data_IF_867379061894
#
_entry.id   IF_867379061894
#
_cell.length_a   1.000
_cell.length_b   1.000
_cell.length_c   1.000
_cell.angle_alpha   90.00
_cell.angle_beta   90.00
_cell.angle_gamma   90.00
#
_symmetry.space_group_name_H-M   'P 1'
#
loop_
_entity.id
_entity.type
_entity.pdbx_description
1 polymer ?
#
# COMPACT_ATOMS: atom_id res chain seq x y z
N UNK A 1 1.61 -22.85 6.32
CA UNK A 1 0.68 -21.41 5.81
C UNK A 1 1.30 -20.71 6.96
N UNK A 2 1.07 -20.58 8.08
CA UNK A 2 1.56 -19.80 9.14
C UNK A 2 3.24 -19.20 8.48
N UNK A 3 3.63 -20.15 8.86
CA UNK A 3 5.58 -20.50 8.82
C UNK A 3 5.66 -19.83 7.40
N UNK A 4 5.39 -20.52 5.91
CA UNK A 4 5.56 -19.30 5.17
C UNK A 4 5.40 -18.16 5.01
N UNK A 5 4.01 -17.91 5.55
CA UNK A 5 3.70 -16.20 5.59
C UNK A 5 4.63 -15.45 6.65
N UNK A 6 4.54 -15.80 7.66
CA UNK A 6 5.70 -15.49 8.61
C UNK A 6 7.18 -15.05 7.93
N UNK A 7 8.04 -16.00 7.10
CA UNK A 7 9.04 -16.23 6.99
C UNK A 7 8.95 -15.05 5.14
N UNK A 8 7.79 -14.51 4.41
CA UNK A 8 7.77 -14.08 3.73
C UNK A 8 7.85 -12.53 4.29
N UNK A 9 7.07 -12.23 5.28
CA UNK A 9 7.21 -10.74 6.14
C UNK A 9 8.40 -10.40 6.77
N UNK A 10 8.44 -11.61 7.06
CA UNK A 10 10.63 -11.31 7.89
C UNK A 10 11.38 -11.12 6.14
N UNK A 11 11.74 -11.39 5.25
CA UNK A 11 12.20 -11.01 4.04
C UNK A 11 11.64 -9.97 3.54
N UNK A 12 10.08 -9.51 3.81
CA UNK A 12 9.61 -8.29 2.83
C UNK A 12 10.53 -7.01 4.08
N UNK A 13 10.43 -7.14 5.50
CA UNK A 13 10.62 -6.05 6.34
C UNK A 13 11.95 -5.88 5.89
N UNK A 14 12.78 -7.25 6.11
CA UNK A 14 14.29 -6.97 5.48
C UNK A 14 14.86 -6.20 4.55
N UNK A 15 14.10 -6.53 3.49
CA UNK A 15 14.48 -6.06 2.28
C UNK A 15 14.27 -4.79 2.34
N UNK A 16 13.39 -4.04 3.04
CA UNK A 16 13.15 -2.46 2.67
C UNK A 16 14.01 -1.75 3.61
N UNK A 17 14.37 -2.51 4.98
CA UNK A 17 15.34 -2.45 6.00
C UNK A 17 17.09 -1.87 4.92
N UNK A 18 16.94 -2.81 4.36
CA UNK A 18 18.91 -2.71 3.51
C UNK A 18 18.81 -2.06 2.56
N UNK A 19 17.40 -1.53 1.52
CA UNK A 19 17.31 -0.95 0.85
C UNK A 19 16.54 0.32 0.92
N UNK A 20 17.36 1.06 1.41
CA UNK A 20 15.95 2.51 2.01
C UNK A 20 16.37 3.25 0.57
N UNK A 21 16.24 3.04 -0.47
CA UNK A 21 16.46 3.44 -2.49
C UNK A 21 14.88 3.03 -2.58
N UNK A 22 14.27 3.82 -3.44
CA UNK A 22 13.32 3.48 -4.66
C UNK A 22 13.33 4.43 -5.76
N UNK A 23 13.50 3.71 -6.79
CA UNK A 23 13.44 4.22 -8.31
C UNK A 23 12.54 5.14 -8.71
N UNK A 24 12.62 6.40 -9.22
CA UNK A 24 11.61 7.20 -10.17
C UNK A 24 12.25 7.77 -11.63
N UNK A 25 12.03 7.30 -12.41
CA UNK A 25 12.83 7.70 -13.28
C UNK A 25 14.26 7.52 -13.64
N UNK A 26 14.23 6.69 -13.48
CA UNK A 26 15.42 5.80 -13.02
C UNK A 26 17.07 6.60 -12.67
N UNK A 27 16.32 7.33 -11.78
CA UNK A 27 17.13 8.51 -10.51
C UNK A 27 16.75 7.48 -9.03
N UNK A 28 17.36 7.11 -8.25
CA UNK A 28 17.63 6.92 -6.56
C UNK A 28 17.54 7.68 -6.04
N UNK A 29 16.16 7.51 -5.17
CA UNK A 29 15.68 8.06 -3.99
C UNK A 29 15.34 7.48 -2.81
N UNK A 30 16.52 8.51 -1.86
CA UNK A 30 16.19 7.81 -0.58
C UNK A 30 14.90 7.90 -0.02
N UNK A 31 14.36 6.70 0.73
CA UNK A 31 13.09 6.63 1.31
C UNK A 31 12.87 7.19 2.39
N UNK A 32 12.19 8.52 3.05
CA UNK A 32 11.61 8.93 4.06
C UNK A 32 11.04 7.77 5.57
N UNK A 33 11.54 7.94 6.50
CA UNK A 33 11.51 6.66 7.94
C UNK A 33 9.42 6.59 7.52
N UNK A 34 8.92 7.61 7.47
CA UNK A 34 7.59 7.47 6.98
C UNK A 34 6.94 6.52 6.35
N UNK A 35 7.97 6.54 4.94
CA UNK A 35 7.79 5.77 3.98
C UNK A 35 8.00 4.11 4.39
N UNK A 36 9.52 3.81 5.26
CA UNK A 36 10.12 2.79 5.75
C UNK A 36 8.86 2.33 6.68
N UNK A 37 8.36 3.15 7.37
CA UNK A 37 7.38 2.41 8.26
C UNK A 37 6.25 1.98 7.49
N UNK A 38 5.71 2.64 7.11
CA UNK A 38 4.38 2.67 5.99
C UNK A 38 5.10 1.46 4.79
N UNK A 39 5.59 0.43 4.48
CA UNK A 39 6.37 -0.65 3.89
C UNK A 39 6.09 -1.24 4.54
N UNK A 40 7.19 -1.26 5.69
CA UNK A 40 6.97 -2.54 6.45
C UNK A 40 5.53 -2.85 6.95
N UNK A 41 4.74 -2.20 7.49
CA UNK A 41 2.99 -2.38 7.78
C UNK A 41 2.43 -2.64 6.60
N UNK A 42 2.78 -2.77 5.29
CA UNK A 42 2.52 -3.09 4.29
C UNK A 42 2.93 -4.80 4.23
N UNK A 43 3.38 -5.03 4.66
CA UNK A 43 4.21 -6.25 5.23
C UNK A 43 3.86 -7.07 5.82
N UNK A 44 3.31 -6.49 6.64
CA UNK A 44 2.43 -6.97 8.23
C UNK A 44 1.07 -6.96 7.74
N UNK A 45 0.55 -6.18 6.95
CA UNK A 45 -0.71 -6.09 6.52
C UNK A 45 -1.12 -7.82 5.65
N UNK A 46 -0.16 -7.86 4.83
CA UNK A 46 -0.16 -8.88 3.89
C UNK A 46 -0.14 -10.32 4.75
N UNK A 47 0.88 -10.00 5.87
CA UNK A 47 0.76 -11.23 6.78
C UNK A 47 -0.34 -11.77 7.25
N UNK A 48 -0.97 -10.60 8.22
CA UNK A 48 -2.09 -10.83 8.52
C UNK A 48 -3.51 -11.68 7.66
N UNK A 49 -3.35 -10.53 5.85
CA UNK A 49 -4.68 -11.09 4.93
C UNK A 49 -4.13 -12.67 4.32
N UNK A 50 -3.13 -12.72 4.48
CA UNK A 50 -2.53 -14.27 4.07
C UNK A 50 -2.94 -15.40 5.14
N UNK A 51 -3.37 -15.13 6.46
CA UNK A 51 -3.48 -15.86 7.33
C UNK A 51 -5.41 -15.61 7.74
N UNK A 52 -5.48 -14.59 7.62
CA UNK A 52 -7.15 -14.45 7.21
C UNK A 52 -7.76 -15.88 6.96
N UNK A 53 -9.14 -16.70 7.71
CA UNK A 53 -9.51 -17.51 7.43
C UNK A 53 -10.63 -17.29 6.16
N UNK A 54 -10.78 -18.49 4.90
CA UNK A 54 -11.59 -17.65 3.89
C UNK A 54 -12.68 -17.91 4.60
N UNK A 55 -13.53 -18.22 5.20
CA UNK A 55 -15.01 -18.07 5.51
C UNK A 55 -15.30 -16.59 6.06
N UNK A 56 -14.06 -15.78 6.18
CA UNK A 56 -14.01 -14.60 6.68
C UNK A 56 -14.14 -13.43 5.14
N UNK A 57 -14.95 -13.33 4.53
CA UNK A 57 -14.96 -12.95 3.20
C UNK A 57 -14.89 -11.15 3.84
N UNK A 58 -15.88 -11.16 4.97
CA UNK A 58 -15.67 -9.29 5.00
C UNK A 58 -14.78 -8.87 5.48
N UNK A 59 -13.90 -9.71 6.44
CA UNK A 59 -12.80 -9.07 6.81
C UNK A 59 -11.98 -9.42 5.98
N UNK A 60 -12.26 -10.35 5.02
CA UNK A 60 -10.62 -10.10 3.65
C UNK A 60 -11.23 -8.50 3.07
N UNK A 61 -11.99 -8.46 3.03
CA UNK A 61 -12.83 -7.27 1.60
C UNK A 61 -12.39 -6.20 2.40
N UNK A 62 -12.58 -6.10 3.90
CA UNK A 62 -12.16 -4.78 4.60
C UNK A 62 -10.49 -4.35 4.40
N UNK A 63 -9.92 -5.38 4.71
CA UNK A 63 -7.90 -5.41 4.85
C UNK A 63 -7.58 -5.46 3.04
N UNK A 64 -8.41 -5.89 2.10
CA UNK A 64 -8.19 -4.80 0.57
C UNK A 64 -8.08 -3.85 0.96
N UNK A 65 -9.20 -2.90 1.36
CA UNK A 65 -9.36 -1.70 1.15
C UNK A 65 -8.49 -0.95 1.87
N UNK A 66 -7.69 -1.63 2.94
CA UNK A 66 -6.69 -1.07 3.52
C UNK A 66 -5.70 -1.08 2.79
N UNK A 67 -5.09 -2.15 1.82
CA UNK A 67 -4.05 -2.35 1.36
C UNK A 67 -4.02 -1.47 0.41
N UNK A 68 -5.69 -0.91 -0.24
CA UNK A 68 -5.29 -0.03 -1.40
C UNK A 68 -4.72 1.06 -0.95
N UNK A 69 -5.38 1.98 0.41
CA UNK A 69 -5.17 3.16 1.35
C UNK A 69 -3.61 3.00 1.79
N UNK A 70 -2.71 1.90 1.45
CA UNK A 70 -1.32 1.67 1.93
C UNK A 70 -0.62 2.16 0.72
N UNK A 71 -1.37 1.54 -0.31
CA UNK A 71 -0.59 1.97 -1.85
C UNK A 71 -1.00 3.54 -2.08
N UNK A 72 -1.82 4.06 -1.57
CA UNK A 72 -2.31 5.68 -2.03
C UNK A 72 -1.24 6.56 -1.39
N UNK A 73 -1.19 6.20 -0.29
CA UNK A 73 -0.33 6.60 1.36
C UNK A 73 1.23 6.45 0.50
N UNK A 74 1.15 5.57 0.08
CA UNK A 74 3.23 5.46 -0.23
C UNK A 74 3.39 6.34 -1.58
N UNK A 75 2.21 6.10 -2.63
CA UNK A 75 2.56 7.17 -3.42
C UNK A 75 2.43 8.75 -3.18
N UNK A 76 1.65 9.00 -2.17
CA UNK A 76 1.85 10.33 -1.63
C UNK A 76 3.32 10.56 -0.92
N UNK A 77 3.39 9.64 -0.02
CA UNK A 77 4.61 10.09 0.82
C UNK A 77 6.09 10.35 0.19
N UNK A 78 5.94 9.81 -1.31
CA UNK A 78 7.39 9.87 -2.31
C UNK A 78 7.61 11.10 -2.40
N UNK A 79 6.50 11.72 -2.52
CA UNK A 79 6.75 13.62 -2.84
C UNK A 79 7.49 14.10 -1.65
N UNK A 80 7.20 13.83 -0.86
CA UNK A 80 7.80 14.66 0.27
C UNK A 80 9.49 13.53 1.06
N UNK A 81 9.76 12.27 0.26
CA UNK A 81 10.66 11.91 0.39
C UNK A 81 11.92 12.71 -0.70
N UNK A 82 11.58 12.98 -2.40
CA UNK A 82 11.96 13.26 -2.66
C UNK A 82 12.44 14.87 -2.04
N UNK A 83 11.23 15.94 -1.56
CA UNK A 83 12.07 16.95 -1.24
C UNK A 83 12.98 17.30 -0.02
N UNK A 84 13.01 15.90 0.64
CA UNK A 84 13.83 15.50 1.96
C UNK A 84 15.53 14.86 1.57
N UNK A 85 15.52 14.72 0.20
CA UNK A 85 16.98 13.80 -0.33
C UNK A 85 17.77 14.72 -0.45
N UNK A 86 18.88 15.27 0.37
CA UNK A 86 19.39 15.88 -0.22
C UNK A 86 20.56 15.93 -1.16
N UNK A 87 20.49 14.67 -1.87
CA UNK A 87 21.75 14.18 -3.08
C UNK A 87 21.34 14.85 -4.20
N UNK A 88 19.90 15.29 -3.89
CA UNK A 88 19.32 15.40 -5.30
C UNK A 88 19.31 17.54 -5.57
N UNK A 89 19.53 17.54 -6.72
CA UNK A 89 19.62 19.00 -7.03
C UNK A 89 17.89 19.51 -7.51
N UNK A 90 17.77 20.79 -7.36
CA UNK A 90 16.37 21.40 -7.39
C UNK A 90 15.80 20.96 -8.77
N UNK A 91 16.78 20.77 -10.00
CA UNK A 91 15.63 20.59 -10.93
C UNK A 91 15.43 19.49 -11.26
N UNK A 92 15.83 18.61 -10.60
CA UNK A 92 15.69 17.11 -10.92
C UNK A 92 14.35 16.54 -9.39
N UNK A 93 14.61 17.67 -8.34
CA UNK A 93 13.66 16.97 -7.31
C UNK A 93 12.11 17.69 -8.01
N UNK A 94 12.55 19.07 -9.13
CA UNK A 94 10.73 19.53 -9.58
C UNK A 94 10.61 18.34 -10.43
N UNK A 95 11.58 17.30 -11.17
CA UNK A 95 10.67 16.79 -12.28
C UNK A 95 10.50 15.22 -11.85
N UNK A 96 10.83 15.29 -10.59
CA UNK A 96 10.43 14.06 -9.52
C UNK A 96 9.46 14.16 -9.17
N UNK A 97 8.96 15.51 -8.23
CA UNK A 97 8.04 15.84 -7.97
C UNK A 97 6.80 15.62 -8.77
N UNK A 98 6.65 16.14 -9.97
CA UNK A 98 5.78 16.59 -11.21
C UNK A 98 5.73 14.85 -11.53
N UNK A 99 6.72 14.26 -11.67
CA UNK A 99 6.07 12.61 -11.78
C UNK A 99 5.16 11.48 -10.56
N UNK A 100 6.18 11.93 -9.33
CA UNK A 100 5.24 11.42 -8.28
C UNK A 100 3.99 11.86 -8.11
N UNK A 101 3.40 13.25 -8.54
CA UNK A 101 1.59 13.83 -8.50
C UNK A 101 1.07 12.99 -9.38
N UNK A 102 2.11 13.41 -10.55
CA UNK A 102 1.31 12.29 -11.79
C UNK A 102 1.19 10.61 -11.45
N UNK A 103 1.80 9.96 -10.98
CA UNK A 103 1.58 8.74 -10.50
C UNK A 103 0.35 8.73 -9.63
N UNK A 104 0.22 9.58 -8.61
CA UNK A 104 -0.47 9.90 -7.45
C UNK A 104 -2.12 10.01 -8.06
N UNK A 105 -2.15 10.98 -8.76
CA UNK A 105 -3.28 11.11 -9.46
C UNK A 105 -3.91 10.10 -10.29
N UNK A 106 -2.84 9.53 -11.38
CA UNK A 106 -3.74 8.82 -11.92
C UNK A 106 -4.09 7.39 -11.05
N UNK A 107 -3.89 6.93 -10.08
CA UNK A 107 -4.09 5.84 -9.07
C UNK A 107 -4.92 6.31 -8.69
N UNK A 108 -5.21 7.72 -7.94
CA UNK A 108 -6.17 7.71 -7.54
C UNK A 108 -7.42 7.44 -7.94
N UNK A 109 -8.45 7.44 -8.99
CA UNK A 109 -9.34 7.46 -9.33
C UNK A 109 -9.65 5.51 -9.39
N UNK A 110 -8.81 4.71 -9.58
CA UNK A 110 -8.58 3.50 -9.64
C UNK A 110 -9.05 2.94 -8.04
N UNK A 111 -8.12 3.80 -7.18
CA UNK A 111 -8.17 3.22 -5.66
C UNK A 111 -9.75 3.66 -5.72
N UNK A 112 -10.25 4.66 -5.60
CA UNK A 112 -11.13 4.99 -5.40
C UNK A 112 -12.42 4.22 -5.59
N UNK A 113 -12.46 4.28 -6.95
CA UNK A 113 -13.38 2.84 -7.83
C UNK A 113 -13.36 1.79 -6.92
N UNK A 114 -12.21 0.98 -6.83
CA UNK A 114 -11.78 -0.55 -5.88
C UNK A 114 -12.15 0.00 -4.47
N UNK A 115 -12.34 0.67 -3.85
CA UNK A 115 -12.49 1.03 -2.47
C UNK A 115 -14.25 1.01 -2.64
N UNK A 116 -14.88 1.51 -3.37
CA UNK A 116 -16.59 1.36 -3.87
C UNK A 116 -16.45 0.78 -4.22
N UNK A 117 -16.45 -0.32 -5.05
CA UNK A 117 -16.73 -1.40 -5.24
C UNK A 117 -16.67 -2.54 -4.29
N UNK A 118 -15.58 -2.58 -3.27
CA UNK A 118 -15.59 -3.49 -2.64
C UNK A 118 -16.51 -3.21 -1.20
N UNK A 119 -16.82 -1.89 -0.79
CA UNK A 119 -17.92 -1.41 -0.04
C UNK A 119 -19.29 -2.06 -0.74
N UNK A 120 -19.65 -1.65 -1.95
CA UNK A 120 -20.95 -2.34 -2.31
C UNK A 120 -20.89 -4.14 -2.22
N UNK A 121 -19.73 -4.58 -2.11
CA UNK A 121 -19.62 -6.03 -2.22
C UNK A 121 -19.89 -6.48 -0.84
N UNK A 122 -19.05 -5.56 0.26
CA UNK A 122 -19.54 -6.00 1.56
C UNK A 122 -21.28 -5.73 2.25
N UNK A 123 -21.12 -4.77 1.40
CA UNK A 123 -23.18 -4.33 1.73
C UNK A 123 -23.66 -5.94 1.60
N UNK A 124 -23.58 -6.05 0.36
CA UNK A 124 -23.86 -7.09 -0.43
C UNK A 124 -23.98 -8.38 0.09
N UNK A 125 -22.99 -8.87 0.46
CA UNK A 125 -22.72 -9.91 1.64
C UNK A 125 -23.07 -9.65 3.04
N UNK A 126 -23.58 -8.64 4.01
CA UNK A 126 -24.32 -8.57 4.60
C UNK A 126 -25.65 -8.84 4.71
N UNK A 127 -26.57 -7.64 3.49
CA UNK A 127 -27.53 -8.16 3.56
C UNK A 127 -27.50 -9.75 3.49
N UNK A 128 -26.93 -10.21 2.00
CA UNK A 128 -27.44 -12.02 2.28
C UNK A 128 -27.09 -12.63 3.46
N UNK A 129 -26.25 -12.47 4.24
CA UNK A 129 -26.35 -12.73 5.46
C UNK A 129 -27.04 -12.47 6.16
N UNK A 130 -28.08 -11.82 6.44
CA UNK A 130 -29.65 -10.98 6.98
C UNK A 130 -30.36 -12.37 6.72
N UNK A 131 -30.69 -12.02 4.91
CA UNK A 131 -31.83 -12.86 4.41
C UNK A 131 -31.59 -14.17 4.68
N UNK A 132 -30.36 -14.58 4.49
CA UNK A 132 -29.98 -16.30 4.86
C UNK A 132 -30.30 -16.42 6.58
N UNK A 133 -30.66 -15.56 7.52
CA UNK A 133 -30.94 -16.30 8.46
C UNK A 133 -32.64 -16.38 8.97
N UNK A 134 -33.47 -15.65 7.90
CA UNK A 134 -34.89 -16.84 7.42
C UNK A 134 -35.01 -17.09 6.83
#
# INVERSE_FOLDING_TARGET
MLGISLFLMFLHCLYFIKHPYFELKKVKVKRSKVMLYTEVGFGIFWFILLNTPYYQWVVAKILSITGALFWLVELWLRRGAIIQDSALDEERKDVLIKKAKWDFYTVLPIVICLILMFIFNIIADINSLGDGIY
#
